data_IF_495632004732
#
_entry.id   IF_495632004732
#
_cell.length_a   1.000
_cell.length_b   1.000
_cell.length_c   1.000
_cell.angle_alpha   90.00
_cell.angle_beta   90.00
_cell.angle_gamma   90.00
#
_symmetry.space_group_name_H-M   'P 1'
#
loop_
_entity.id
_entity.type
_entity.pdbx_description
1 polymer ?
#
# COMPACT_ATOMS: atom_id res chain seq x y z
N UNK A 1 -15.83 6.16 62.60
CA UNK A 1 -15.32 5.22 61.81
C UNK A 1 -15.06 5.17 60.53
N UNK A 2 -14.16 5.71 59.76
CA UNK A 2 -13.76 6.19 58.56
C UNK A 2 -13.23 4.62 58.27
N UNK A 3 -13.98 5.22 56.48
CA UNK A 3 -13.26 3.59 55.42
C UNK A 3 -14.98 3.67 54.67
N UNK A 4 -14.97 4.55 54.26
CA UNK A 4 -15.67 4.46 52.77
C UNK A 4 -14.41 4.93 51.50
N UNK A 5 -13.47 3.29 51.39
CA UNK A 5 -12.69 4.01 50.09
C UNK A 5 -13.72 3.85 49.59
N UNK A 6 -13.25 5.60 48.86
CA UNK A 6 -13.43 6.13 46.96
C UNK A 6 -12.55 5.25 46.56
N UNK A 7 -12.57 4.03 45.84
CA UNK A 7 -11.65 3.42 44.96
C UNK A 7 -11.67 4.90 43.81
N UNK A 8 -10.97 5.53 43.26
CA UNK A 8 -10.73 6.50 42.35
C UNK A 8 -10.55 5.44 41.02
N UNK A 9 -12.02 5.61 40.56
CA UNK A 9 -12.09 4.55 39.32
C UNK A 9 -11.57 5.94 38.20
N UNK A 10 -10.43 4.89 37.47
CA UNK A 10 -9.69 5.89 36.56
C UNK A 10 -10.50 6.27 35.47
N UNK A 11 -10.82 8.12 35.64
CA UNK A 11 -12.07 8.60 34.52
C UNK A 11 -11.51 8.46 33.29
N UNK A 12 -12.25 7.83 32.45
CA UNK A 12 -12.43 7.53 31.23
C UNK A 12 -11.45 7.89 29.89
N UNK A 13 -10.37 7.81 29.51
CA UNK A 13 -9.79 8.32 28.37
C UNK A 13 -10.59 7.89 27.06
N UNK A 14 -12.08 7.58 27.10
CA UNK A 14 -12.92 7.61 26.01
C UNK A 14 -13.68 8.59 25.49
N UNK A 15 -13.46 8.75 24.32
CA UNK A 15 -14.43 9.81 23.78
C UNK A 15 -15.90 9.81 23.89
N UNK A 16 -16.70 10.47 24.64
CA UNK A 16 -18.04 10.42 24.70
C UNK A 16 -18.54 10.39 23.23
N UNK A 17 -19.90 9.83 23.32
CA UNK A 17 -20.69 9.35 21.99
C UNK A 17 -21.04 11.15 22.27
N UNK A 18 -21.46 11.37 20.71
CA UNK A 18 -22.46 12.79 20.33
C UNK A 18 -23.28 12.38 19.39
N UNK A 19 -24.50 12.80 19.33
CA UNK A 19 -25.62 12.84 17.78
C UNK A 19 -25.61 13.75 17.13
N UNK A 20 -25.54 13.24 16.34
CA UNK A 20 -25.40 14.55 14.95
C UNK A 20 -24.41 15.87 14.66
N UNK A 21 -23.56 15.56 15.43
CA UNK A 21 -22.44 16.11 15.39
C UNK A 21 -21.13 15.29 15.23
N UNK A 22 -20.29 16.34 14.95
CA UNK A 22 -18.83 15.54 14.41
C UNK A 22 -18.23 15.27 15.45
N UNK A 23 -17.75 14.22 15.55
CA UNK A 23 -16.84 13.50 16.89
C UNK A 23 -15.59 14.14 17.15
N UNK A 24 -15.09 14.26 18.43
CA UNK A 24 -13.90 14.93 18.67
C UNK A 24 -12.79 13.39 18.45
N UNK A 25 -11.94 14.19 17.24
CA UNK A 25 -10.59 13.20 17.15
C UNK A 25 -9.62 14.16 17.84
N UNK A 26 -8.70 13.02 18.50
CA UNK A 26 -7.64 14.01 19.09
C UNK A 26 -6.51 14.26 18.27
N UNK A 27 -5.51 15.35 18.34
CA UNK A 27 -5.11 15.39 17.73
C UNK A 27 -3.64 15.08 17.34
N UNK A 28 -3.60 13.35 18.33
CA UNK A 28 -2.12 12.30 18.09
C UNK A 28 -2.67 11.55 16.91
N UNK A 29 -4.25 11.30 17.01
CA UNK A 29 -5.11 10.40 16.09
C UNK A 29 -5.16 11.00 14.81
N UNK A 30 -4.85 12.02 14.59
CA UNK A 30 -4.80 12.88 13.59
C UNK A 30 -3.22 12.59 12.40
N UNK A 31 -2.56 13.13 13.77
CA UNK A 31 -1.30 12.90 13.42
C UNK A 31 -0.40 11.96 12.83
N UNK A 32 -0.31 10.52 13.13
CA UNK A 32 -0.57 9.06 13.20
C UNK A 32 -1.38 9.07 11.92
N UNK A 33 -2.63 9.09 11.61
CA UNK A 33 -3.34 9.22 10.29
C UNK A 33 -2.45 9.48 9.32
N UNK A 34 -2.15 11.06 9.34
CA UNK A 34 -1.28 12.27 8.44
C UNK A 34 -0.11 11.46 8.17
N UNK A 35 0.68 10.53 9.35
CA UNK A 35 1.89 10.18 9.46
C UNK A 35 1.87 8.51 8.19
N UNK A 36 0.80 7.85 8.45
CA UNK A 36 0.65 6.57 8.27
C UNK A 36 0.49 6.57 6.43
N UNK A 37 -0.18 7.71 6.23
CA UNK A 37 -0.48 8.16 4.98
C UNK A 37 0.42 8.76 4.20
N UNK A 38 1.15 9.46 4.41
CA UNK A 38 2.53 10.10 4.19
C UNK A 38 3.79 8.95 4.15
N UNK A 39 3.72 8.29 5.20
CA UNK A 39 4.87 7.11 5.16
C UNK A 39 4.79 5.72 3.92
N UNK A 40 2.78 5.47 3.80
CA UNK A 40 2.34 4.88 2.55
C UNK A 40 2.89 5.71 1.27
N UNK A 41 2.40 6.61 1.31
CA UNK A 41 2.56 7.06 -0.22
C UNK A 41 4.56 7.32 -0.40
N UNK A 42 5.08 7.77 0.84
CA UNK A 42 6.46 7.68 0.68
C UNK A 42 7.02 6.53 0.00
N UNK A 43 6.59 5.22 0.65
CA UNK A 43 7.39 3.78 0.28
C UNK A 43 6.69 3.63 -1.18
N UNK A 44 5.41 4.20 -1.91
CA UNK A 44 5.24 4.04 -3.20
C UNK A 44 5.97 4.39 -4.16
N UNK A 45 6.74 5.88 -3.97
CA UNK A 45 7.02 6.32 -4.39
C UNK A 45 8.55 6.38 -4.44
N UNK A 46 9.27 5.92 -3.55
CA UNK A 46 10.63 5.66 -2.93
C UNK A 46 10.74 3.73 -4.06
N UNK A 47 10.11 3.29 -3.84
CA UNK A 47 9.89 1.79 -4.53
C UNK A 47 9.92 1.99 -5.74
N UNK A 48 9.14 2.69 -6.75
CA UNK A 48 8.87 2.77 -8.08
C UNK A 48 10.27 3.42 -8.35
N UNK A 49 11.06 4.17 -7.68
CA UNK A 49 12.36 5.12 -8.34
C UNK A 49 13.37 3.98 -7.87
N UNK A 50 13.57 3.07 -6.84
CA UNK A 50 14.79 2.15 -6.66
C UNK A 50 14.77 0.65 -7.32
N UNK A 51 13.38 0.29 -7.20
CA UNK A 51 13.02 -0.91 -8.38
C UNK A 51 11.82 -0.60 -9.35
N UNK A 52 12.46 0.22 -10.18
CA UNK A 52 11.22 -0.16 -11.58
C UNK A 52 11.38 -1.46 -12.18
N UNK A 53 12.11 -2.25 -12.28
CA UNK A 53 12.10 -3.53 -12.86
C UNK A 53 10.82 -4.20 -12.39
N UNK A 54 10.38 -4.49 -11.11
CA UNK A 54 9.50 -5.04 -10.54
C UNK A 54 7.77 -4.53 -11.47
N UNK A 55 7.89 -3.29 -12.16
CA UNK A 55 7.00 -2.13 -12.77
C UNK A 55 6.62 -2.73 -14.14
N UNK A 56 8.23 -2.50 -14.66
CA UNK A 56 8.03 -2.64 -16.49
C UNK A 56 8.90 -3.57 -16.59
N UNK A 57 8.39 -4.95 -15.75
CA UNK A 57 9.43 -6.13 -16.21
C UNK A 57 10.88 -6.32 -16.30
N UNK A 58 11.22 -7.17 -15.28
CA UNK A 58 12.71 -7.88 -15.80
C UNK A 58 13.32 -8.14 -17.12
N UNK A 59 12.35 -8.86 -17.91
CA UNK A 59 12.71 -9.34 -19.57
C UNK A 59 12.45 -8.30 -20.36
N UNK A 60 12.87 -7.89 -21.75
CA UNK A 60 12.06 -7.20 -22.75
C UNK A 60 11.43 -8.68 -23.32
N UNK A 61 10.20 -8.05 -24.09
CA UNK A 61 9.36 -9.20 -24.33
C UNK A 61 9.82 -9.23 -25.82
N UNK A 62 10.50 -10.08 -26.33
CA UNK A 62 10.84 -10.80 -27.80
C UNK A 62 9.58 -10.68 -28.75
N UNK A 63 10.35 -9.84 -29.64
CA UNK A 63 9.55 -9.60 -30.80
C UNK A 63 9.10 -10.99 -31.70
N UNK A 64 8.27 -11.33 -31.50
CA UNK A 64 8.01 -12.73 -32.44
C UNK A 64 8.15 -12.74 -33.92
N UNK A 65 8.22 -11.71 -34.62
CA UNK A 65 8.56 -11.33 -35.59
C UNK A 65 10.04 -11.67 -36.06
N UNK A 66 10.76 -11.32 -34.72
CA UNK A 66 12.49 -11.72 -35.31
C UNK A 66 12.50 -13.52 -35.42
N UNK A 67 11.89 -14.14 -34.70
CA UNK A 67 12.06 -15.65 -34.59
C UNK A 67 12.12 -16.16 -36.38
N UNK A 68 13.69 -16.57 -36.99
CA UNK A 68 13.60 -17.18 -38.10
C UNK A 68 13.31 -18.49 -38.61
N UNK A 69 12.60 -18.53 -39.81
CA UNK A 69 11.51 -19.81 -40.42
C UNK A 69 12.03 -21.31 -39.71
N UNK A 70 14.03 -20.62 -39.77
CA UNK A 70 14.72 -22.36 -39.40
C UNK A 70 14.20 -22.62 -38.29
N UNK A 71 14.35 -21.79 -37.16
CA UNK A 71 13.90 -22.35 -35.68
C UNK A 71 12.17 -22.74 -35.37
N UNK A 72 11.82 -21.85 -36.36
CA UNK A 72 9.95 -21.91 -36.39
C UNK A 72 9.79 -23.50 -36.82
N UNK A 73 10.91 -24.03 -37.78
CA UNK A 73 10.42 -25.36 -38.11
C UNK A 73 9.48 -25.15 -39.34
N UNK A 74 9.42 -23.87 -40.12
CA UNK A 74 8.81 -23.66 -41.12
C UNK A 74 9.33 -24.09 -42.52
N UNK A 75 9.06 -25.05 -42.63
CA UNK A 75 9.62 -25.42 -43.99
C UNK A 75 9.61 -24.48 -45.34
N UNK A 76 10.63 -24.11 -46.35
CA UNK A 76 11.12 -23.43 -47.39
C UNK A 76 9.70 -23.38 -48.31
N UNK A 77 8.53 -23.03 -48.86
CA UNK A 77 7.67 -23.50 -49.83
C UNK A 77 8.06 -23.17 -51.62
N UNK A 78 9.79 -23.72 -51.52
CA UNK A 78 10.34 -23.59 -52.65
C UNK A 78 10.28 -25.02 -53.15
N UNK A 79 9.48 -25.71 -53.21
CA UNK A 79 9.48 -26.82 -53.94
C UNK A 79 8.67 -27.44 -55.02
N UNK A 80 9.08 -26.28 -56.08
CA UNK A 80 8.17 -26.57 -57.63
C UNK A 80 9.43 -26.90 -58.31
#
# INVERSE_FOLDING_TARGET
PRWFLCFSAGGAVHVGFRYREFPYISRKETFHAELISGAMWFWILWHCWHDPDEVTGHFPWPDPSEWTDEELGIPPDDVE
#
